data_IF_591462035718
#
_entry.id   IF_591462035718
#
_cell.length_a   1.000
_cell.length_b   1.000
_cell.length_c   1.000
_cell.angle_alpha   90.00
_cell.angle_beta   90.00
_cell.angle_gamma   90.00
#
_symmetry.space_group_name_H-M   'P 1'
#
loop_
_entity.id
_entity.type
_entity.pdbx_description
1 polymer ?
#
# COMPACT_ATOMS: atom_id res chain seq x y z
N UNK A 1 17.69 26.10 -28.94
CA UNK A 1 18.47 24.75 -29.38
C UNK A 1 18.10 23.49 -28.18
N UNK A 2 16.74 22.88 -28.52
CA UNK A 2 16.52 21.97 -28.06
C UNK A 2 17.23 20.82 -27.58
N UNK A 3 17.37 21.07 -26.19
CA UNK A 3 18.03 19.41 -25.50
C UNK A 3 17.40 18.65 -25.46
N UNK A 4 17.74 17.55 -26.90
CA UNK A 4 17.09 16.23 -26.87
C UNK A 4 17.25 15.47 -25.29
N UNK A 5 15.74 15.52 -24.93
CA UNK A 5 15.36 14.49 -23.66
C UNK A 5 16.00 12.97 -24.41
N UNK A 6 17.16 12.23 -23.94
CA UNK A 6 17.22 11.24 -24.43
C UNK A 6 15.79 9.82 -23.94
N UNK A 7 14.85 9.95 -24.48
CA UNK A 7 13.96 8.70 -24.44
C UNK A 7 14.57 7.48 -23.62
N UNK A 8 14.44 6.79 -22.23
CA UNK A 8 15.50 5.85 -21.55
C UNK A 8 14.81 5.18 -22.63
N UNK A 9 15.69 4.19 -22.66
CA UNK A 9 15.45 2.71 -23.54
C UNK A 9 15.01 1.85 -22.87
N UNK A 10 13.32 1.80 -22.73
CA UNK A 10 12.83 0.93 -21.69
C UNK A 10 13.83 -0.67 -21.82
N UNK A 11 14.59 -0.80 -21.74
CA UNK A 11 15.01 -2.17 -21.58
C UNK A 11 14.87 -2.87 -20.10
N UNK A 12 13.84 -2.61 -19.54
CA UNK A 12 14.12 -2.93 -17.68
C UNK A 12 14.64 -3.87 -17.00
N UNK A 13 15.35 -4.39 -17.26
CA UNK A 13 15.79 -5.77 -16.68
C UNK A 13 14.37 -6.28 -16.00
N UNK A 14 14.42 -7.59 -16.24
CA UNK A 14 13.67 -8.74 -15.58
C UNK A 14 13.68 -7.99 -14.34
N UNK A 15 14.84 -7.70 -13.28
CA UNK A 15 14.79 -7.70 -11.61
C UNK A 15 14.00 -6.54 -11.47
N UNK A 16 14.22 -5.05 -12.49
CA UNK A 16 13.69 -4.15 -11.99
C UNK A 16 11.87 -4.28 -12.20
N UNK A 17 11.90 -4.86 -12.98
CA UNK A 17 10.15 -4.78 -13.40
C UNK A 17 9.41 -5.72 -12.06
N UNK A 18 10.40 -6.97 -12.03
CA UNK A 18 10.16 -7.60 -10.63
C UNK A 18 10.69 -6.79 -9.03
N UNK A 19 11.14 -5.89 -9.23
CA UNK A 19 11.45 -5.27 -8.38
C UNK A 19 10.54 -4.34 -7.75
N UNK A 20 9.84 -3.64 -8.68
CA UNK A 20 8.68 -2.69 -9.12
C UNK A 20 7.35 -3.40 -8.72
N UNK A 21 6.95 -4.67 -9.17
CA UNK A 21 5.74 -5.29 -8.60
C UNK A 21 5.96 -6.04 -7.22
N UNK A 22 7.21 -6.31 -6.54
CA UNK A 22 7.37 -6.67 -5.47
C UNK A 22 6.99 -5.51 -4.28
N UNK A 23 7.20 -3.98 -4.71
CA UNK A 23 7.14 -2.92 -3.79
C UNK A 23 5.09 -2.98 -3.80
N UNK A 24 4.73 -2.91 -5.02
CA UNK A 24 3.15 -2.89 -5.02
C UNK A 24 2.79 -3.87 -4.28
N UNK A 25 3.08 -5.02 -4.90
CA UNK A 25 2.54 -6.38 -3.84
C UNK A 25 2.65 -5.89 -2.27
N UNK A 26 3.46 -5.54 -1.46
CA UNK A 26 4.09 -5.44 -0.10
C UNK A 26 3.20 -4.40 0.41
N UNK A 27 3.03 -2.45 -0.43
CA UNK A 27 2.05 -1.79 -0.39
C UNK A 27 0.54 -2.28 -0.01
N UNK A 28 0.02 -3.46 -0.41
CA UNK A 28 -1.17 -4.28 -0.62
C UNK A 28 -1.54 -5.00 0.39
N UNK A 29 -0.20 -6.38 0.69
CA UNK A 29 -0.26 -7.07 1.29
C UNK A 29 0.02 -7.33 2.70
N UNK A 30 -1.14 -6.64 3.16
CA UNK A 30 -0.55 -5.82 4.79
C UNK A 30 -1.16 -6.90 5.61
N UNK A 31 -1.61 -6.59 7.11
CA UNK A 31 -1.97 -7.23 7.97
C UNK A 31 -3.54 -8.15 7.45
N UNK A 32 -4.62 -7.32 6.86
CA UNK A 32 -5.54 -7.86 6.55
C UNK A 32 -5.61 -9.16 5.61
N UNK A 33 -4.64 -8.91 4.85
CA UNK A 33 -3.90 -10.12 3.71
C UNK A 33 -3.23 -11.48 4.24
N UNK A 34 -2.80 -11.25 5.39
CA UNK A 34 -2.26 -12.17 6.31
C UNK A 34 -3.02 -12.55 7.18
N UNK A 35 -4.10 -12.24 7.52
CA UNK A 35 -5.42 -12.64 8.43
C UNK A 35 -6.43 -13.57 7.70
N UNK A 36 -6.15 -13.46 6.14
CA UNK A 36 -7.14 -13.86 5.41
C UNK A 36 -8.68 -13.25 5.44
N UNK A 37 -8.87 -12.37 6.04
CA UNK A 37 -10.32 -11.32 6.34
C UNK A 37 -10.15 -10.52 4.80
N UNK A 38 -9.23 -10.08 4.55
CA UNK A 38 -9.58 -9.51 3.35
C UNK A 38 -10.02 -10.74 1.99
N UNK A 39 -9.68 -12.05 2.24
CA UNK A 39 -10.30 -12.93 1.42
C UNK A 39 -11.33 -13.20 1.60
N UNK A 40 -11.73 -13.26 2.92
CA UNK A 40 -12.94 -13.46 3.09
C UNK A 40 -13.94 -12.58 3.09
N UNK A 41 -13.69 -11.61 2.94
CA UNK A 41 -14.60 -10.12 3.20
C UNK A 41 -14.64 -9.92 1.39
N UNK A 42 -13.45 -10.21 0.45
CA UNK A 42 -13.79 -9.66 -0.95
C UNK A 42 -13.97 -10.76 -1.91
N UNK A 43 -13.55 -12.04 -1.87
CA UNK A 43 -13.43 -13.00 -2.66
C UNK A 43 -14.67 -14.35 -2.22
N UNK A 44 -14.10 -14.79 -1.01
CA UNK A 44 -15.33 -16.02 -0.62
C UNK A 44 -17.01 -15.33 -0.44
N UNK A 45 -17.00 -14.07 0.12
CA UNK A 45 -18.44 -13.67 0.09
C UNK A 45 -19.32 -13.63 -1.44
N UNK A 46 -18.60 -12.98 -2.26
CA UNK A 46 -18.62 -12.69 -3.63
C UNK A 46 -18.65 -13.99 -4.65
N UNK A 47 -17.94 -14.85 -4.29
CA UNK A 47 -17.68 -15.84 -5.29
C UNK A 47 -16.43 -15.41 -6.68
N UNK A 48 -17.15 -16.38 -7.74
CA UNK A 48 -15.82 -16.38 -8.84
C UNK A 48 -16.14 -15.20 -9.56
N UNK A 49 -16.88 -13.88 -9.12
CA UNK A 49 -16.67 -12.51 -10.22
C UNK A 49 -15.65 -12.26 -8.93
N UNK A 50 -15.02 -11.94 -7.71
CA UNK A 50 -14.59 -11.20 -7.09
C UNK A 50 -12.51 -11.09 -7.73
N UNK A 51 -12.35 -12.44 -7.90
CA UNK A 51 -11.06 -12.11 -8.25
C UNK A 51 -10.63 -11.42 -10.09
N UNK A 52 -11.60 -11.52 -11.02
CA UNK A 52 -11.88 -10.73 -12.15
C UNK A 52 -12.07 -8.86 -12.08
N UNK A 53 -12.68 -8.58 -10.70
CA UNK A 53 -12.76 -6.98 -10.21
C UNK A 53 -11.48 -6.59 -9.08
N UNK A 54 -10.38 -7.45 -9.27
CA UNK A 54 -9.18 -7.58 -8.33
C UNK A 54 -8.59 -7.35 -9.31
N UNK A 55 -8.51 -7.47 -10.24
CA UNK A 55 -7.93 -7.55 -11.86
C UNK A 55 -8.14 -6.40 -12.21
N UNK A 56 -9.10 -5.58 -12.58
CA UNK A 56 -9.95 -4.94 -13.27
C UNK A 56 -9.67 -3.57 -12.36
N UNK A 57 -9.15 -3.84 -10.95
CA UNK A 57 -8.79 -2.77 -9.73
C UNK A 57 -7.67 -2.74 -10.40
N UNK A 58 -6.81 -3.34 -9.98
CA UNK A 58 -5.11 -3.72 -10.74
C UNK A 58 -5.03 -2.89 -11.36
N UNK A 59 -5.66 -2.82 -13.26
CA UNK A 59 -5.42 -2.30 -14.27
C UNK A 59 -5.63 -0.58 -14.02
N UNK A 60 -6.91 -0.19 -13.55
CA UNK A 60 -7.01 0.82 -13.50
C UNK A 60 -6.07 1.89 -12.56
N UNK A 61 -5.99 0.83 -11.57
CA UNK A 61 -4.45 1.67 -10.59
C UNK A 61 -3.78 2.19 -11.13
N UNK A 62 -2.82 0.44 -12.01
CA UNK A 62 -1.50 1.05 -12.55
C UNK A 62 -2.13 2.37 -13.56
N UNK A 63 -2.96 2.39 -14.39
CA UNK A 63 -3.28 3.10 -15.30
C UNK A 63 -3.59 4.51 -14.77
N UNK A 64 -3.74 4.68 -13.54
CA UNK A 64 -3.91 6.21 -12.54
C UNK A 64 -2.57 6.32 -12.50
N UNK A 65 -1.90 5.69 -11.59
CA UNK A 65 -0.76 5.79 -11.17
C UNK A 65 0.13 5.93 -12.83
N UNK A 66 0.51 5.46 -13.78
CA UNK A 66 1.06 6.00 -15.09
C UNK A 66 0.97 7.21 -15.52
N UNK A 67 -0.41 7.91 -15.30
CA UNK A 67 -0.74 9.13 -15.92
C UNK A 67 -0.46 10.35 -14.68
N UNK A 68 -0.54 10.03 -13.41
CA UNK A 68 -0.06 10.62 -12.29
C UNK A 68 1.76 10.92 -12.46
N UNK A 69 2.54 10.03 -13.00
CA UNK A 69 3.90 9.75 -12.80
C UNK A 69 4.06 10.99 -14.14
N UNK A 70 3.12 10.68 -15.18
CA UNK A 70 4.07 12.12 -16.96
C UNK A 70 3.32 12.71 -16.10
N UNK A 71 2.73 13.44 -15.45
CA UNK A 71 2.12 15.14 -14.89
C UNK A 71 3.15 15.04 -14.10
N UNK A 72 3.63 14.95 -13.09
CA UNK A 72 4.76 14.91 -11.91
C UNK A 72 5.76 15.29 -13.06
N UNK A 73 6.59 14.17 -14.12
CA UNK A 73 7.47 14.43 -14.64
C UNK A 73 7.08 16.03 -15.44
N UNK A 74 6.15 16.18 -15.99
CA UNK A 74 6.14 16.84 -17.33
C UNK A 74 6.24 18.27 -16.63
N UNK A 75 5.96 18.45 -15.52
CA UNK A 75 5.20 19.52 -14.78
C UNK A 75 6.37 19.91 -13.87
N UNK A 76 7.43 19.19 -13.81
CA UNK A 76 8.89 19.08 -12.59
C UNK A 76 8.15 19.55 -11.33
N UNK A 77 6.85 18.35 -11.18
CA UNK A 77 7.06 18.38 -9.39
C UNK A 77 8.01 18.27 -8.26
N UNK A 78 7.98 18.47 -7.62
CA UNK A 78 9.15 18.02 -6.28
C UNK A 78 8.42 17.40 -5.23
N UNK A 79 7.32 17.58 -4.82
CA UNK A 79 6.49 17.01 -3.94
C UNK A 79 5.42 16.48 -4.64
N UNK A 80 4.33 15.79 -3.40
CA UNK A 80 3.10 15.94 -3.81
C UNK A 80 2.10 16.86 -3.83
N UNK A 81 2.52 17.96 -2.82
CA UNK A 81 2.16 19.04 -3.03
C UNK A 81 1.27 19.81 -4.37
N UNK A 82 2.85 20.17 -5.18
CA UNK A 82 3.27 20.64 -6.44
C UNK A 82 2.28 20.04 -7.25
N UNK A 83 2.25 18.24 -7.15
CA UNK A 83 1.48 17.64 -7.86
C UNK A 83 -0.29 17.55 -7.96
N UNK A 84 -0.75 17.80 -6.30
CA UNK A 84 -2.38 18.11 -6.41
C UNK A 84 -2.10 19.55 -7.16
N UNK A 85 -1.78 20.57 -6.96
CA UNK A 85 -1.77 22.00 -7.01
C UNK A 85 -1.57 22.00 -8.70
N UNK A 86 -0.72 21.41 -9.41
CA UNK A 86 -0.79 21.18 -11.08
C UNK A 86 -2.53 20.12 -11.57
N UNK A 87 -2.23 18.86 -10.71
CA UNK A 87 -3.97 18.49 -11.00
C UNK A 87 -5.22 18.95 -10.46
N UNK A 88 -5.29 20.28 -9.68
CA UNK A 88 -6.92 21.07 -10.23
C UNK A 88 -6.44 22.74 -10.29
N UNK A 89 -5.54 22.67 -11.14
CA UNK A 89 -5.31 24.03 -12.09
C UNK A 89 -6.60 24.51 -13.42
N UNK A 90 -7.37 25.54 -12.84
CA UNK A 90 -6.75 26.76 -12.36
C UNK A 90 -7.05 26.73 -10.62
N UNK A 91 -7.74 25.97 -10.17
CA UNK A 91 -7.66 26.42 -8.70
C UNK A 91 -6.74 25.54 -7.74
N UNK A 92 -5.27 25.83 -8.02
CA UNK A 92 -4.49 25.36 -7.33
C UNK A 92 -4.76 25.30 -5.54
N UNK A 93 -5.37 25.86 -5.01
CA UNK A 93 -6.66 26.31 -3.41
C UNK A 93 -6.89 24.82 -2.95
N UNK A 94 -7.21 24.25 -4.19
CA UNK A 94 -8.42 22.64 -3.79
C UNK A 94 -7.55 21.77 -3.31
N UNK A 95 -5.78 21.53 -3.59
CA UNK A 95 -4.75 20.96 -2.64
C UNK A 95 -4.81 20.74 -1.53
N UNK A 96 -5.69 21.75 -0.67
CA UNK A 96 -6.29 21.02 0.73
C UNK A 96 -6.91 20.24 0.82
N UNK A 97 -7.90 19.97 0.07
CA UNK A 97 -8.87 19.06 0.22
C UNK A 97 -8.28 17.70 0.05
N UNK A 98 -7.22 17.73 -0.73
CA UNK A 98 -6.57 16.52 -0.58
C UNK A 98 -5.56 16.23 0.79
N UNK A 99 -4.62 17.33 1.32
CA UNK A 99 -4.22 17.56 2.44
C UNK A 99 -5.47 16.51 3.86
N UNK A 100 -6.46 17.42 3.63
CA UNK A 100 -7.36 16.63 4.68
C UNK A 100 -7.73 15.26 4.34
N UNK A 101 -7.68 14.83 3.12
CA UNK A 101 -8.39 13.47 2.89
C UNK A 101 -6.99 12.67 3.60
N UNK A 102 -5.60 13.23 2.92
CA UNK A 102 -4.64 12.15 3.57
C UNK A 102 -4.38 12.04 4.73
N UNK A 103 -4.60 12.93 6.04
CA UNK A 103 -4.55 12.90 7.05
C UNK A 103 -5.69 12.19 7.73
N UNK A 104 -6.55 12.38 7.18
CA UNK A 104 -7.94 11.08 7.66
C UNK A 104 -7.45 9.80 7.05
N UNK A 105 -7.00 9.56 6.09
CA UNK A 105 -6.69 8.27 5.64
C UNK A 105 -5.51 7.57 6.19
N UNK A 106 -4.72 8.51 6.90
CA UNK A 106 -3.42 7.59 7.80
C UNK A 106 -4.36 7.26 8.97
N UNK A 107 -5.11 8.11 9.69
CA UNK A 107 -5.58 7.64 10.60
C UNK A 107 -6.20 6.94 10.84
N UNK A 108 -7.41 6.41 9.82
CA UNK A 108 -8.15 5.71 9.31
C UNK A 108 -7.28 4.10 9.13
N UNK A 109 -6.37 4.13 8.31
CA UNK A 109 -5.36 3.40 7.82
C UNK A 109 -4.64 2.54 9.30
N UNK A 110 -4.27 3.76 9.78
CA UNK A 110 -3.57 2.98 11.05
C UNK A 110 -4.33 2.53 12.14
N UNK A 111 -5.45 2.68 12.73
CA UNK A 111 -6.35 2.53 13.13
C UNK A 111 -7.17 0.78 12.54
N UNK A 112 -7.24 0.79 11.53
CA UNK A 112 -7.81 -0.52 10.89
C UNK A 112 -6.58 -1.51 10.90
N UNK A 113 -4.89 -1.51 10.84
CA UNK A 113 -4.29 -2.35 10.62
C UNK A 113 -4.10 -2.71 12.46
N UNK A 114 -4.36 -1.81 13.35
CA UNK A 114 -4.13 -1.86 14.98
C UNK A 114 -5.17 -2.55 15.28
N UNK A 115 -6.68 -2.70 14.63
CA UNK A 115 -7.53 -3.19 14.81
C UNK A 115 -7.62 -4.76 14.11
N UNK A 116 -7.65 -4.77 13.00
CA UNK A 116 -7.01 -6.21 12.80
C UNK A 116 -6.35 -7.28 13.06
N UNK A 117 -4.73 -6.46 13.94
CA UNK A 117 -3.64 -7.11 14.41
C UNK A 117 -4.77 -7.76 15.73
N UNK A 118 -5.56 -6.67 16.41
CA UNK A 118 -5.67 -6.82 17.98
C UNK A 118 -7.15 -7.99 18.19
N UNK A 119 -7.73 -8.35 16.51
CA UNK A 119 -8.65 -9.25 16.44
C UNK A 119 -7.84 -10.92 15.97
N UNK A 120 -6.33 -10.53 16.08
CA UNK A 120 -5.73 -11.88 15.92
C UNK A 120 -5.20 -11.94 17.19
N UNK A 121 -5.09 -11.16 18.30
CA UNK A 121 -5.06 -11.48 19.70
C UNK A 121 -6.03 -11.91 20.33
N UNK A 122 -7.16 -11.05 20.16
CA UNK A 122 -8.40 -11.90 20.77
C UNK A 122 -8.91 -13.71 20.13
N UNK A 123 -8.87 -13.86 19.13
CA UNK A 123 -8.55 -15.06 18.40
C UNK A 123 -7.67 -16.05 19.30
N UNK A 124 -6.81 -15.83 20.00
CA UNK A 124 -5.92 -16.87 21.38
C UNK A 124 -6.18 -16.19 22.66
N UNK A 125 -7.71 -15.40 22.97
CA UNK A 125 -7.79 -15.50 24.26
C UNK A 125 -7.42 -14.07 24.83
N UNK A 126 -6.97 -13.16 24.53
CA UNK A 126 -6.49 -11.71 24.55
C UNK A 126 -7.87 -10.99 24.64
N UNK A 127 -7.56 -9.90 25.92
CA UNK A 127 -8.77 -9.19 25.84
C UNK A 127 -8.46 -8.38 24.60
N UNK A 128 -9.38 -7.64 23.92
CA UNK A 128 -9.45 -6.55 22.77
C UNK A 128 -8.87 -5.35 22.94
N UNK A 129 -9.19 -4.86 24.42
CA UNK A 129 -8.86 -3.23 24.39
C UNK A 129 -7.32 -3.54 25.12
N UNK A 130 -6.84 -4.88 25.69
CA UNK A 130 -5.15 -5.28 26.31
C UNK A 130 -4.30 -5.41 24.91
N UNK A 131 -5.03 -6.16 23.65
CA UNK A 131 -4.54 -5.90 22.43
C UNK A 131 -4.16 -5.05 22.13
N UNK A 132 -5.09 -4.15 21.50
CA UNK A 132 -5.07 -2.88 20.87
C UNK A 132 -4.21 -1.46 21.85
N UNK A 133 -3.34 -1.99 23.14
CA UNK A 133 -3.08 -1.55 23.69
C UNK A 133 -1.26 -1.81 23.79
N UNK A 134 -0.90 -3.19 23.51
CA UNK A 134 0.43 -4.13 23.36
C UNK A 134 0.87 -3.41 21.58
N UNK A 135 -0.80 -3.55 20.99
CA UNK A 135 -0.28 -3.23 19.38
C UNK A 135 0.30 -2.02 19.14
N UNK A 136 -0.35 -0.49 19.70
CA UNK A 136 0.03 0.30 20.08
C UNK A 136 1.39 0.56 20.60
N UNK A 137 1.57 0.16 21.37
CA UNK A 137 2.88 0.72 22.12
C UNK A 137 3.80 -0.27 21.40
N UNK A 138 3.93 -1.68 20.49
CA UNK A 138 4.65 -2.06 19.62
C UNK A 138 4.79 -0.81 18.39
N UNK A 139 4.01 -0.76 17.63
CA UNK A 139 4.08 0.23 17.13
C UNK A 139 4.62 1.47 16.86
N UNK A 140 4.57 2.30 18.39
CA UNK A 140 5.20 3.47 18.92
C UNK A 140 6.74 2.98 18.74
N UNK A 141 6.65 1.98 19.23
CA UNK A 141 8.36 1.84 19.83
C UNK A 141 9.30 1.69 18.15
N UNK A 142 8.58 0.63 17.47
CA UNK A 142 9.14 0.61 16.26
C UNK A 142 9.27 1.99 15.20
N UNK A 143 8.41 3.54 15.64
CA UNK A 143 8.34 3.99 14.82
C UNK A 143 9.67 5.32 15.48
N UNK A 144 9.69 5.17 16.71
CA UNK A 144 11.40 5.87 17.46
C UNK A 144 12.13 5.59 16.60
N UNK A 145 12.37 4.24 16.35
CA UNK A 145 13.75 3.81 15.92
C UNK A 145 13.58 4.32 14.46
N UNK A 146 12.92 4.76 14.03
CA UNK A 146 12.99 5.57 12.56
C UNK A 146 12.79 4.45 11.28
N UNK A 147 12.49 5.04 10.38
CA UNK A 147 11.96 4.90 8.89
C UNK A 147 13.03 3.42 8.34
N UNK A 148 13.93 3.33 8.78
CA UNK A 148 14.68 2.67 8.25
C UNK A 148 14.73 0.83 8.47
N UNK A 149 14.19 0.82 10.01
CA UNK A 149 14.00 -0.22 10.88
C UNK A 149 12.76 -0.71 10.52
N UNK A 150 11.87 0.34 10.44
CA UNK A 150 10.17 -0.31 9.92
C UNK A 150 10.12 -0.60 8.31
N UNK A 151 11.01 -0.42 7.65
CA UNK A 151 11.28 -0.54 6.58
C UNK A 151 12.04 -2.12 6.02
N UNK A 152 12.88 -2.53 7.07
CA UNK A 152 13.67 -3.94 6.52
C UNK A 152 12.38 -4.24 7.41
N UNK A 153 11.54 -4.45 8.59
CA UNK A 153 10.37 -5.24 9.05
C UNK A 153 9.89 -5.32 8.18
N UNK A 154 9.32 -4.47 7.52
CA UNK A 154 8.02 -4.60 6.36
C UNK A 154 8.69 -5.34 5.41
N UNK A 155 9.68 -5.45 4.82
CA UNK A 155 10.16 -6.28 4.06
C UNK A 155 10.44 -7.59 4.03
N UNK A 156 11.30 -7.98 5.67
CA UNK A 156 10.24 -9.35 6.15
C UNK A 156 9.18 -9.98 6.44
N UNK A 157 8.44 -9.45 6.72
CA UNK A 157 6.69 -9.11 7.10
C UNK A 157 6.14 -9.65 5.32
N UNK A 158 6.82 -8.95 4.10
CA UNK A 158 5.88 -9.28 2.98
C UNK A 158 6.46 -10.37 2.69
N UNK A 159 7.59 -10.75 3.05
CA UNK A 159 7.99 -12.43 2.40
C UNK A 159 7.84 -13.66 3.22
N UNK A 160 7.61 -13.13 5.09
CA UNK A 160 7.27 -14.23 5.63
C UNK A 160 5.47 -14.19 4.76
N UNK A 161 4.75 -13.53 4.80
CA UNK A 161 3.19 -13.48 3.85
C UNK A 161 3.42 -14.24 2.51
N UNK A 162 4.41 -13.69 1.79
CA UNK A 162 4.30 -14.86 0.31
C UNK A 162 4.43 -16.47 0.85
N UNK A 163 5.71 -16.46 1.65
CA UNK A 163 6.51 -18.18 2.12
C UNK A 163 4.80 -18.44 2.48
N UNK A 164 4.14 -18.11 3.37
CA UNK A 164 3.08 -18.44 4.28
C UNK A 164 1.76 -18.65 2.88
N UNK A 165 1.54 -17.46 2.13
CA UNK A 165 0.30 -17.83 0.93
C UNK A 165 0.50 -18.95 0.25
N UNK A 166 1.84 -19.04 -0.40
CA UNK A 166 2.57 -20.43 -1.11
C UNK A 166 2.50 -21.55 -0.54
N UNK A 167 2.63 -21.33 1.17
CA UNK A 167 2.52 -23.00 1.37
C UNK A 167 1.00 -23.20 2.07
N UNK A 168 0.38 -22.46 1.99
CA UNK A 168 -1.15 -22.94 1.91
C UNK A 168 -1.79 -23.19 0.61
N UNK A 169 -1.30 -22.58 -0.88
CA UNK A 169 -1.65 -23.36 -2.09
C UNK A 169 -1.28 -24.08 -2.41
N UNK A 170 -0.25 -25.04 -1.89
CA UNK A 170 0.36 -26.15 -2.07
C UNK A 170 0.12 -27.38 -1.63
N UNK A 171 -0.50 -26.63 -0.38
CA UNK A 171 -0.96 -27.69 0.94
C UNK A 171 -2.60 -28.06 0.82
N UNK A 172 -3.18 -27.41 0.06
CA UNK A 172 -4.85 -27.28 -0.58
C UNK A 172 -4.95 -27.57 -1.60
#
# INVERSE_FOLDING_TARGET
MQKSVKKAKVTGSMLAIFGVASVLFSSHAGGGFATGNQETQYYVQYGWTAPLMAILAMIILTATMREVIIMYNNNNCRNYKDLFCELWRPYPKLEIIWEIYYYLMVLIAVSAVIAGAAAVFQSIGVNYFVAVFIIGVVLLVFTIFGAMLVSKAATAMTIAILVCTLTILLLV
#
